data_IF_364361158052
#
_entry.id   IF_364361158052
#
_cell.length_a   1.000
_cell.length_b   1.000
_cell.length_c   1.000
_cell.angle_alpha   90.00
_cell.angle_beta   90.00
_cell.angle_gamma   90.00
#
_symmetry.space_group_name_H-M   'P 1'
#
loop_
_entity.id
_entity.type
_entity.pdbx_description
1 polymer ?
#
# COMPACT_ATOMS: atom_id res chain seq x y z
N UNK A 1 0.89 -1.18 -14.30
CA UNK A 1 1.59 -1.90 -14.57
C UNK A 1 1.94 -1.11 -16.05
N UNK A 2 2.64 -1.27 -17.00
CA UNK A 2 2.78 -0.21 -18.16
C UNK A 2 1.56 -1.03 -18.89
N UNK A 3 1.11 -2.12 -19.32
CA UNK A 3 0.15 -2.69 -19.97
C UNK A 3 -1.19 -2.67 -19.71
N UNK A 4 -1.70 -2.02 -20.11
CA UNK A 4 -3.75 -1.55 -19.93
C UNK A 4 -4.42 -2.73 -19.71
N UNK A 5 -5.06 -2.88 -18.95
CA UNK A 5 -6.23 -3.96 -18.81
C UNK A 5 -7.27 -3.84 -19.74
N UNK A 6 -7.60 -4.64 -20.58
CA UNK A 6 -8.87 -4.75 -21.58
C UNK A 6 -9.99 -5.37 -21.13
N UNK A 7 -9.75 -5.95 -20.13
CA UNK A 7 -11.12 -6.86 -19.78
C UNK A 7 -11.23 -6.35 -18.17
N UNK A 8 -12.59 -6.88 -17.75
CA UNK A 8 -12.80 -7.08 -16.12
C UNK A 8 -12.08 -7.25 -15.81
N UNK A 9 -12.19 -8.84 -16.18
CA UNK A 9 -11.16 -9.89 -15.75
C UNK A 9 -9.93 -9.82 -15.46
N UNK A 10 -9.15 -9.37 -16.36
CA UNK A 10 -7.90 -9.09 -15.98
C UNK A 10 -7.81 -8.32 -14.82
N UNK A 11 -8.47 -6.90 -14.93
CA UNK A 11 -8.34 -5.62 -13.91
C UNK A 11 -8.47 -6.10 -12.50
N UNK A 12 -9.55 -7.32 -12.17
CA UNK A 12 -10.01 -7.73 -10.86
C UNK A 12 -8.69 -8.80 -10.65
N UNK A 13 -7.95 -9.80 -11.41
CA UNK A 13 -6.70 -9.78 -10.97
C UNK A 13 -5.79 -9.33 -10.42
N UNK A 14 -5.05 -7.96 -11.26
CA UNK A 14 -4.30 -6.89 -11.01
C UNK A 14 -4.77 -6.31 -9.47
N UNK A 15 -6.10 -5.65 -9.41
CA UNK A 15 -6.25 -5.11 -8.19
C UNK A 15 -6.51 -6.22 -7.24
N UNK A 16 -6.90 -6.88 -7.08
CA UNK A 16 -6.96 -8.04 -6.02
C UNK A 16 -4.92 -8.14 -5.50
N UNK A 17 -4.31 -8.39 -6.75
CA UNK A 17 -2.83 -8.39 -6.27
C UNK A 17 -2.57 -7.35 -5.61
N UNK A 18 -2.74 -6.14 -5.72
CA UNK A 18 -3.02 -4.76 -5.30
C UNK A 18 -3.16 -4.73 -4.13
N UNK A 19 -4.13 -5.49 -3.43
CA UNK A 19 -4.55 -5.44 -2.41
C UNK A 19 -3.89 -6.14 -1.26
N UNK A 20 -3.33 -7.46 -1.71
CA UNK A 20 -1.75 -8.05 -0.67
C UNK A 20 -0.80 -6.69 -0.81
N UNK A 21 -0.69 -6.45 0.20
CA UNK A 21 -0.18 -5.19 0.60
C UNK A 21 0.31 -4.57 1.93
N UNK A 22 -0.20 -5.66 2.79
CA UNK A 22 -0.20 -5.84 4.33
C UNK A 22 1.29 -5.60 5.02
N UNK A 23 2.05 -5.09 5.94
CA UNK A 23 3.22 -5.38 6.80
C UNK A 23 3.47 -6.91 6.91
N UNK A 24 2.94 -8.06 6.63
CA UNK A 24 3.69 -9.11 6.30
C UNK A 24 4.11 -9.31 5.24
N UNK A 25 3.84 -8.61 4.22
CA UNK A 25 4.84 -8.74 3.24
C UNK A 25 6.08 -7.61 2.88
N UNK A 26 6.07 -7.19 3.65
CA UNK A 26 7.62 -6.27 4.08
C UNK A 26 8.59 -6.60 4.74
N UNK A 27 7.52 -7.51 5.95
CA UNK A 27 8.66 -7.78 7.63
C UNK A 27 10.04 -8.48 7.08
N UNK A 28 9.63 -9.61 6.15
CA UNK A 28 10.95 -10.48 6.03
C UNK A 28 12.10 -9.95 5.74
N UNK A 29 12.13 -8.88 5.02
CA UNK A 29 13.18 -7.91 3.99
C UNK A 29 13.51 -7.16 5.09
N UNK A 30 12.68 -6.53 5.80
CA UNK A 30 13.02 -4.91 6.66
C UNK A 30 14.16 -6.15 7.98
N UNK A 31 13.65 -7.07 8.48
CA UNK A 31 14.16 -8.06 9.81
C UNK A 31 16.09 -8.13 9.10
N UNK A 32 15.79 -8.86 7.84
CA UNK A 32 16.76 -8.89 7.20
C UNK A 32 18.00 -7.45 6.87
N UNK A 33 17.46 -6.55 7.62
CA UNK A 33 18.28 -5.14 7.37
C UNK A 33 18.03 -4.68 5.91
N UNK A 34 17.37 -5.58 4.90
CA UNK A 34 17.01 -4.32 3.58
C UNK A 34 15.96 -3.18 3.92
N UNK A 35 16.58 -2.23 4.61
CA UNK A 35 15.76 -1.08 4.91
C UNK A 35 15.81 0.06 3.60
N UNK A 36 14.47 -0.37 2.45
CA UNK A 36 14.27 0.80 1.62
C UNK A 36 12.68 1.48 1.58
N UNK A 37 12.57 2.56 0.96
CA UNK A 37 10.58 2.93 0.78
C UNK A 37 9.57 2.03 0.31
N UNK A 38 10.44 0.95 -0.28
CA UNK A 38 8.58 -0.22 0.28
C UNK A 38 8.90 -1.46 1.16
N UNK A 39 10.03 -0.97 2.21
CA UNK A 39 9.81 -2.12 3.00
C UNK A 39 9.29 -1.32 4.22
N UNK A 40 9.54 0.18 4.26
CA UNK A 40 8.45 1.02 5.38
C UNK A 40 7.72 1.18 5.63
N UNK A 41 7.25 1.22 3.78
CA UNK A 41 5.65 1.97 3.46
C UNK A 41 5.14 0.56 3.42
N UNK A 42 5.26 -0.64 3.10
CA UNK A 42 4.82 -2.08 3.36
C UNK A 42 4.75 -2.05 5.17
N UNK A 43 5.54 -2.01 5.97
CA UNK A 43 5.54 -2.17 7.07
C UNK A 43 3.95 -0.95 7.98
N UNK A 44 3.89 0.20 7.24
CA UNK A 44 2.87 1.09 7.22
C UNK A 44 1.50 0.63 7.47
N UNK A 45 1.09 -0.49 6.39
CA UNK A 45 0.11 -0.68 6.46
C UNK A 45 -0.53 -2.27 7.28
N UNK A 46 -1.55 -1.98 8.10
CA UNK A 46 -1.89 -2.53 9.30
C UNK A 46 -2.88 -3.77 8.66
N UNK A 47 -3.86 -3.13 7.68
CA UNK A 47 -5.03 -4.56 7.26
C UNK A 47 -5.63 -3.35 6.52
N UNK A 48 -5.99 -4.09 5.50
CA UNK A 48 -6.61 -3.76 3.98
C UNK A 48 -8.16 -4.92 3.86
N UNK A 49 -9.33 -3.97 3.66
CA UNK A 49 -10.55 -4.39 3.62
C UNK A 49 -11.43 -4.16 2.58
N UNK A 50 -11.74 -5.27 1.71
CA UNK A 50 -12.73 -5.18 0.39
C UNK A 50 -14.11 -5.04 1.16
N UNK A 51 -14.86 -4.32 1.06
CA UNK A 51 -16.24 -3.81 1.44
C UNK A 51 -17.00 -3.01 0.41
N UNK A 52 -18.43 -3.00 0.65
CA UNK A 52 -19.49 -2.58 -0.32
C UNK A 52 -19.53 -1.26 0.34
N UNK A 53 -18.82 -0.07 -1.33
CA UNK A 53 -19.31 1.48 -0.87
C UNK A 53 -20.56 1.77 -0.89
N UNK A 54 -20.71 3.21 -0.47
CA UNK A 54 -21.55 3.70 -0.85
C UNK A 54 -21.59 4.76 -1.83
N UNK A 55 -20.67 5.00 -2.84
CA UNK A 55 -20.80 5.80 -3.97
C UNK A 55 -20.50 4.69 -4.99
N UNK A 56 -19.36 3.98 -5.15
CA UNK A 56 -18.86 2.69 -6.09
C UNK A 56 -19.18 1.96 -5.32
N UNK A 57 -19.50 0.57 -6.28
CA UNK A 57 -19.98 -0.74 -5.35
C UNK A 57 -18.90 -1.33 -4.50
N UNK A 58 -17.60 -0.91 -4.82
CA UNK A 58 -16.72 -1.62 -4.39
C UNK A 58 -15.78 -0.48 -3.46
N UNK A 59 -15.37 -1.05 -2.65
CA UNK A 59 -14.95 0.10 -1.62
C UNK A 59 -13.57 -0.71 -0.51
N UNK A 60 -12.67 -0.17 -0.90
CA UNK A 60 -11.25 -1.11 -0.60
C UNK A 60 -10.38 0.25 0.50
N UNK A 61 -10.52 -0.15 1.62
CA UNK A 61 -10.31 0.22 2.91
C UNK A 61 -8.78 0.09 3.17
N UNK A 62 -7.91 0.73 3.69
CA UNK A 62 -6.53 0.81 3.90
C UNK A 62 -6.49 1.43 5.15
N UNK A 63 -5.76 0.47 6.35
CA UNK A 63 -5.63 1.15 7.49
C UNK A 63 -3.81 1.12 7.72
N UNK A 64 -3.40 2.13 7.88
CA UNK A 64 -2.16 2.42 8.29
C UNK A 64 -2.23 2.89 9.91
N UNK A 65 -0.88 2.57 10.43
CA UNK A 65 0.02 2.92 11.61
C UNK A 65 0.92 4.27 10.76
N UNK A 66 1.07 4.60 9.97
CA UNK A 66 1.99 5.35 9.25
C UNK A 66 1.68 5.62 8.17
N UNK A 67 1.42 7.51 7.75
CA UNK A 67 1.13 7.83 6.50
C UNK A 67 2.36 7.38 5.28
N UNK A 68 3.55 6.97 5.70
CA UNK A 68 4.19 6.69 4.55
C UNK A 68 3.93 5.20 3.56
N UNK A 69 2.72 4.58 4.20
CA UNK A 69 1.87 3.32 3.57
C UNK A 69 1.35 4.37 2.11
N UNK A 70 1.01 5.27 2.05
CA UNK A 70 0.38 6.09 0.94
C UNK A 70 1.43 5.55 -0.45
N UNK A 71 2.53 5.34 0.02
CA UNK A 71 3.41 5.29 -1.28
C UNK A 71 3.39 3.57 -1.39
N UNK A 72 2.67 2.69 -1.15
CA UNK A 72 2.16 1.34 -1.42
C UNK A 72 0.74 1.36 -2.33
N UNK A 73 0.01 2.28 -1.51
CA UNK A 73 -1.28 2.52 -2.14
C UNK A 73 -1.75 3.03 -3.47
N UNK A 74 -0.78 4.31 -3.95
CA UNK A 74 -0.21 4.57 -5.01
C UNK A 74 0.43 3.85 -5.34
N UNK A 75 1.54 3.31 -5.51
CA UNK A 75 2.47 2.20 -6.54
C UNK A 75 1.71 1.33 -6.87
N UNK A 76 1.00 0.75 -6.31
CA UNK A 76 0.97 -1.14 -6.12
C UNK A 76 -0.91 -0.76 -6.54
N UNK A 77 -1.88 -0.23 -6.05
CA UNK A 77 -3.47 -0.31 -6.35
C UNK A 77 -3.45 0.77 -7.14
N UNK A 78 -3.36 1.85 -6.66
CA UNK A 78 -3.87 3.24 -7.68
C UNK A 78 -3.13 2.66 -9.25
N UNK A 79 -2.24 2.29 -9.17
CA UNK A 79 -1.28 1.92 -10.54
C UNK A 79 -2.01 1.35 -11.41
N UNK A 80 -2.96 0.36 -10.52
CA UNK A 80 -3.98 -0.98 -11.03
C UNK A 80 -5.34 -0.59 -11.37
N UNK A 81 -5.77 0.49 -11.02
CA UNK A 81 -6.93 0.60 -10.88
C UNK A 81 -7.05 1.88 -11.91
N UNK A 82 -6.15 3.03 -11.90
CA UNK A 82 -6.00 4.11 -12.74
C UNK A 82 -6.11 3.73 -14.39
N UNK A 83 -7.09 3.48 -15.12
CA UNK A 83 -7.29 3.52 -16.39
C UNK A 83 -7.93 2.31 -16.60
N UNK A 84 -8.24 1.45 -15.79
CA UNK A 84 -8.32 -0.03 -16.23
C UNK A 84 -10.25 -0.06 -15.80
N UNK A 85 -10.60 -1.13 -16.49
CA UNK A 85 -12.44 -1.16 -16.85
C UNK A 85 -12.52 -1.08 -15.77
N UNK A 86 -12.27 -1.22 -14.34
CA UNK A 86 -12.94 -1.55 -13.00
C UNK A 86 -12.96 0.00 -12.27
N UNK A 87 -11.83 0.70 -13.19
CA UNK A 87 -11.81 2.26 -12.43
C UNK A 87 -12.84 3.05 -11.73
N UNK A 88 -14.46 2.49 -12.47
CA UNK A 88 -15.47 3.55 -12.27
C UNK A 88 -16.06 3.15 -11.06
N UNK A 89 -15.75 1.68 -10.68
CA UNK A 89 -16.49 0.42 -9.58
C UNK A 89 -15.98 0.50 -8.49
N UNK A 90 -14.53 0.84 -8.48
CA UNK A 90 -13.66 0.86 -7.38
C UNK A 90 -13.12 2.23 -6.70
N UNK A 91 -13.36 2.17 -5.29
CA UNK A 91 -13.15 3.26 -4.28
C UNK A 91 -12.02 2.72 -3.47
N UNK A 92 -11.02 3.76 -3.35
CA UNK A 92 -9.88 3.63 -2.24
C UNK A 92 -9.87 4.56 -1.38
N UNK A 93 -9.99 4.27 0.29
CA UNK A 93 -9.84 4.81 1.20
C UNK A 93 -9.00 4.35 1.97
N UNK A 94 -7.73 5.51 1.76
CA UNK A 94 -6.42 5.22 3.23
C UNK A 94 -6.62 6.14 4.25
N UNK A 95 -6.65 5.29 5.38
CA UNK A 95 -6.94 5.53 6.67
C UNK A 95 -5.60 6.12 7.72
N UNK A 96 -5.22 6.76 8.48
CA UNK A 96 -4.11 6.39 9.35
C UNK A 96 -5.01 6.14 10.94
N UNK A 97 -4.24 5.29 11.50
CA UNK A 97 -5.21 5.15 12.99
C UNK A 97 -4.01 4.95 14.06
N UNK A 98 -4.15 5.51 15.06
CA UNK A 98 -5.55 5.63 15.17
C UNK A 98 -6.08 7.20 14.90
N UNK A 99 -7.55 6.89 14.66
CA UNK A 99 -8.13 8.64 14.15
C UNK A 99 -8.15 9.56 15.33
N UNK A 100 -7.62 10.85 15.03
CA UNK A 100 -7.63 11.54 15.45
C UNK A 100 -5.59 11.90 16.45
N UNK A 101 -5.08 11.03 15.79
CA UNK A 101 -3.72 11.64 16.06
C UNK A 101 -2.66 12.25 15.52
N UNK A 102 -2.21 13.57 15.35
CA UNK A 102 -1.37 14.31 15.09
C UNK A 102 -0.17 13.65 14.14
N UNK A 103 0.50 12.44 15.10
CA UNK A 103 1.57 11.75 14.78
C UNK A 103 1.78 10.18 14.37
N UNK A 104 2.29 9.39 13.45
CA UNK A 104 2.58 8.07 12.99
C UNK A 104 3.62 7.31 13.81
N UNK A 105 3.13 6.53 13.82
CA UNK A 105 4.32 5.26 14.15
C UNK A 105 5.80 5.64 13.74
N UNK A 106 6.62 5.28 14.55
CA UNK A 106 7.75 5.34 14.31
C UNK A 106 8.55 3.95 13.58
N UNK A 107 8.91 3.95 12.20
CA UNK A 107 8.97 2.44 11.59
C UNK A 107 11.07 2.56 12.07
N UNK A 108 11.52 3.70 11.23
CA UNK A 108 12.96 3.74 11.80
C UNK A 108 13.29 4.74 12.15
N UNK A 109 14.63 4.11 12.99
CA UNK A 109 14.92 5.56 14.25
C UNK A 109 16.18 6.15 13.34
N UNK A 110 17.46 5.36 12.81
CA UNK A 110 18.57 6.13 11.98
C UNK A 110 18.68 5.21 11.20
N UNK A 111 19.06 5.67 10.02
CA UNK A 111 19.71 4.99 8.96
C UNK A 111 20.69 5.53 8.55
N UNK A 112 21.84 4.89 7.40
CA UNK A 112 23.52 5.23 7.43
C UNK A 112 23.41 5.04 5.23
N UNK A 113 23.68 5.28 4.79
CA UNK A 113 24.09 5.33 3.76
C UNK A 113 25.28 4.51 3.36
N UNK A 114 25.49 3.62 3.08
CA UNK A 114 26.37 2.60 2.56
C UNK A 114 26.44 2.49 1.14
N UNK A 115 27.56 2.81 0.04
CA UNK A 115 27.21 2.97 -1.11
C UNK A 115 25.54 2.81 -1.67
N UNK A 116 24.86 2.05 -2.48
CA UNK A 116 23.62 2.44 -2.90
C UNK A 116 22.28 1.80 -1.46
N UNK A 117 22.75 1.22 -0.54
CA UNK A 117 21.48 0.96 0.45
C UNK A 117 21.67 1.37 1.77
N UNK A 118 20.77 1.23 2.21
CA UNK A 118 20.01 1.95 3.58
C UNK A 118 20.48 0.99 4.86
N UNK A 119 21.10 1.33 5.73
CA UNK A 119 21.77 0.16 7.11
C UNK A 119 21.16 1.47 7.71
N UNK A 120 20.10 0.20 8.73
CA UNK A 120 19.84 0.54 10.03
C UNK A 120 21.26 0.65 10.98
N UNK A 121 21.55 1.71 11.97
CA UNK A 121 21.84 2.05 13.13
C UNK A 121 21.51 2.49 14.54
#
# INVERSE_FOLDING_TARGET
>A
ADVKDLTIEASLIGIADGTDMTKGRGRLAFDSGNINIHTVSALSIEDVKIVRGSEKPIEIRIYMNNSAGIFQVQETLGKKISGSPLEPYVDVIAITTPEGEDRDERIVRRITISGRRFVPK
#
